data_IF_932237553492
#
_entry.id   IF_932237553492
#
_cell.length_a   1.000
_cell.length_b   1.000
_cell.length_c   1.000
_cell.angle_alpha   90.00
_cell.angle_beta   90.00
_cell.angle_gamma   90.00
#
_symmetry.space_group_name_H-M   'P 1'
#
loop_
_entity.id
_entity.type
_entity.pdbx_description
1 polymer ?
#
# COMPACT_ATOMS: atom_id res chain seq x y z
N UNK A 1 21.48 -20.74 0.92
CA UNK A 1 20.08 -19.55 1.60
C UNK A 1 20.35 -18.08 1.05
N UNK A 2 19.09 -17.72 -0.04
CA UNK A 2 19.25 -16.39 0.29
C UNK A 2 18.93 -15.77 1.41
N UNK A 3 20.11 -14.43 1.85
CA UNK A 3 20.02 -13.37 2.77
C UNK A 3 18.83 -12.87 2.31
N UNK A 4 17.70 -12.99 2.83
CA UNK A 4 16.52 -11.81 2.98
C UNK A 4 16.53 -10.36 3.75
N UNK A 5 16.68 -9.36 2.60
CA UNK A 5 16.70 -8.33 3.07
C UNK A 5 15.81 -7.00 3.58
N UNK A 6 15.73 -6.94 4.66
CA UNK A 6 15.18 -5.76 4.59
C UNK A 6 15.71 -4.56 4.96
N UNK A 7 15.06 -3.31 3.87
CA UNK A 7 15.73 -2.11 3.61
C UNK A 7 14.97 -0.76 4.34
N UNK A 8 15.33 -0.26 5.24
CA UNK A 8 14.20 0.81 5.64
C UNK A 8 15.27 2.08 5.26
N UNK A 9 14.37 2.90 4.88
CA UNK A 9 14.98 4.60 3.82
C UNK A 9 14.04 5.32 4.89
N UNK A 10 14.16 5.79 5.71
CA UNK A 10 13.26 7.12 6.89
C UNK A 10 14.21 8.69 6.33
N UNK A 11 13.32 9.16 6.27
CA UNK A 11 13.39 11.12 6.56
C UNK A 11 14.11 11.58 5.30
N UNK A 12 13.55 11.07 4.08
CA UNK A 12 14.20 11.52 3.25
C UNK A 12 13.18 13.02 2.82
N UNK A 13 13.89 14.17 2.34
CA UNK A 13 13.00 15.10 2.54
C UNK A 13 12.14 15.17 1.13
N UNK A 14 12.82 14.65 -0.11
CA UNK A 14 12.31 14.71 -1.57
C UNK A 14 13.15 13.54 -2.20
N UNK A 15 12.25 12.33 -3.03
CA UNK A 15 12.82 11.50 -3.78
C UNK A 15 12.37 11.68 -5.11
N UNK A 16 13.01 12.30 -6.20
CA UNK A 16 12.60 12.50 -7.80
C UNK A 16 12.23 11.44 -7.87
N UNK A 17 13.00 10.29 -8.07
CA UNK A 17 12.94 8.82 -8.67
C UNK A 17 13.79 7.58 -7.30
N UNK A 18 13.04 6.53 -7.32
CA UNK A 18 13.52 5.88 -6.73
C UNK A 18 15.08 4.91 -7.89
N UNK A 19 15.84 4.51 -6.76
CA UNK A 19 16.81 3.89 -7.98
C UNK A 19 16.49 2.80 -8.59
N UNK A 20 16.89 2.30 -9.80
CA UNK A 20 16.53 1.87 -11.15
C UNK A 20 16.53 0.18 -10.69
N UNK A 21 17.32 0.08 -9.41
CA UNK A 21 17.99 -1.22 -8.94
C UNK A 21 17.41 -1.68 -7.35
N UNK A 22 16.75 -2.52 -6.84
CA UNK A 22 16.87 -3.00 -5.94
C UNK A 22 17.11 -4.52 -5.66
N UNK A 23 18.21 -4.83 -4.70
CA UNK A 23 18.15 -6.51 -4.21
C UNK A 23 16.75 -7.39 -4.67
N UNK A 24 17.13 -8.71 -5.46
CA UNK A 24 15.91 -9.60 -5.74
C UNK A 24 15.24 -10.06 -4.76
N UNK A 25 16.72 -10.20 -3.54
CA UNK A 25 16.34 -10.85 -2.48
C UNK A 25 15.28 -9.76 -0.86
N UNK A 26 15.05 -8.71 -1.45
CA UNK A 26 13.95 -7.90 -0.42
C UNK A 26 13.05 -8.13 0.25
N UNK A 27 12.81 -8.88 1.33
CA UNK A 27 11.46 -8.88 1.72
C UNK A 27 10.44 -7.74 2.78
N UNK A 28 11.26 -7.16 3.07
CA UNK A 28 10.23 -5.91 4.02
C UNK A 28 11.32 -4.92 3.28
N UNK A 29 10.25 -3.58 3.02
CA UNK A 29 10.78 -2.70 2.29
C UNK A 29 9.99 -1.03 3.00
N UNK A 30 10.25 -0.63 4.01
CA UNK A 30 10.17 0.45 4.47
C UNK A 30 10.63 1.84 3.82
N UNK A 31 9.75 2.88 2.93
CA UNK A 31 9.99 3.82 2.50
C UNK A 31 9.13 5.33 3.22
N UNK A 32 9.83 6.25 4.03
CA UNK A 32 9.36 7.06 4.32
C UNK A 32 9.98 8.21 3.97
N UNK A 33 9.24 9.46 2.73
CA UNK A 33 9.86 10.68 2.28
C UNK A 33 8.44 11.39 2.66
N UNK A 34 9.19 12.77 2.47
CA UNK A 34 7.86 14.06 2.31
C UNK A 34 7.43 13.95 1.12
N UNK A 35 8.31 14.09 0.20
CA UNK A 35 7.65 13.87 -1.07
C UNK A 35 8.16 12.67 -1.73
N UNK A 36 7.60 11.91 -2.29
CA UNK A 36 7.56 10.88 -3.50
C UNK A 36 7.20 11.42 -4.42
N UNK A 37 8.13 11.33 -5.77
CA UNK A 37 7.11 12.48 -7.00
C UNK A 37 7.04 11.59 -8.22
N UNK A 38 7.80 10.30 -8.37
CA UNK A 38 7.37 9.23 -9.42
C UNK A 38 6.25 8.25 -8.58
N UNK A 39 5.84 7.72 -9.57
CA UNK A 39 4.85 6.45 -9.08
C UNK A 39 5.74 5.33 -8.34
N UNK A 40 6.26 4.91 -7.32
CA UNK A 40 7.11 3.87 -6.70
C UNK A 40 6.73 2.25 -7.06
N UNK A 41 5.48 2.20 -7.49
CA UNK A 41 5.12 0.87 -8.10
C UNK A 41 5.55 0.09 -8.71
N UNK A 42 5.96 1.22 -10.10
CA UNK A 42 6.41 0.22 -11.69
C UNK A 42 8.00 -0.23 -11.27
N UNK A 43 8.67 0.05 -10.18
CA UNK A 43 9.64 -0.42 -9.67
C UNK A 43 9.63 -1.18 -8.95
N UNK A 44 8.50 -1.37 -7.45
CA UNK A 44 8.80 -2.07 -6.70
C UNK A 44 8.10 -3.54 -6.70
N UNK A 45 6.84 -3.37 -7.56
CA UNK A 45 6.47 -4.71 -7.87
C UNK A 45 7.02 -5.43 -8.53
N UNK A 46 7.99 -5.20 -9.07
CA UNK A 46 9.09 -6.12 -9.93
C UNK A 46 10.07 -6.79 -8.80
N UNK A 47 9.43 -6.78 -7.64
CA UNK A 47 10.65 -7.23 -6.18
C UNK A 47 9.99 -8.73 -6.09
N UNK A 48 10.56 -10.09 -6.95
CA UNK A 48 10.21 -11.34 -6.50
C UNK A 48 10.16 -11.66 -5.22
N UNK A 49 10.60 -11.21 -4.33
CA UNK A 49 10.62 -11.74 -2.76
C UNK A 49 9.91 -10.65 -1.65
N UNK A 50 9.51 -9.78 -2.06
CA UNK A 50 8.91 -8.45 -1.05
C UNK A 50 7.56 -9.04 -0.90
N UNK A 51 7.57 -9.30 0.53
CA UNK A 51 6.05 -9.87 1.46
C UNK A 51 5.57 -8.60 2.30
N UNK A 52 6.30 -7.52 2.70
CA UNK A 52 5.77 -6.49 3.54
C UNK A 52 6.11 -5.13 2.69
N UNK A 53 5.16 -4.58 2.22
CA UNK A 53 5.76 -2.76 1.59
C UNK A 53 5.26 -1.53 2.94
N UNK A 54 5.56 -1.08 3.09
CA UNK A 54 5.51 0.29 3.52
C UNK A 54 5.91 1.57 3.13
N UNK A 55 4.79 3.23 2.74
CA UNK A 55 5.45 3.76 1.83
C UNK A 55 4.53 4.56 2.49
N UNK A 56 5.34 6.17 2.27
CA UNK A 56 4.74 7.28 2.62
C UNK A 56 5.04 8.58 2.15
N UNK A 57 4.29 9.41 1.50
CA UNK A 57 4.60 10.49 0.96
C UNK A 57 4.80 10.51 -0.45
N UNK A 58 3.76 10.05 -1.14
CA UNK A 58 3.87 10.15 -2.54
C UNK A 58 2.71 11.07 -3.00
N UNK A 59 3.30 11.72 -3.93
CA UNK A 59 2.51 13.13 -4.23
C UNK A 59 2.83 13.39 -6.04
N UNK A 60 1.64 12.35 -6.28
CA UNK A 60 0.82 11.91 -7.42
C UNK A 60 -0.17 12.08 -7.84
N UNK A 61 -0.65 12.12 -9.11
CA UNK A 61 -2.03 12.00 -9.26
C UNK A 61 -2.49 10.73 -9.54
N UNK A 62 -1.70 10.04 -10.20
CA UNK A 62 -2.18 8.71 -10.50
C UNK A 62 -1.25 7.63 -9.90
N UNK A 63 -1.29 6.67 -9.26
CA UNK A 63 -0.69 5.13 -9.02
C UNK A 63 -1.06 4.05 -9.51
N UNK A 64 -0.20 3.23 -9.92
CA UNK A 64 -0.85 2.07 -11.20
C UNK A 64 -0.08 1.08 -10.67
N UNK A 65 -0.40 -0.19 -10.36
CA UNK A 65 -0.13 -1.56 -10.28
C UNK A 65 -0.32 -2.55 -11.57
N UNK A 66 0.61 -3.24 -12.04
CA UNK A 66 0.66 -3.79 -13.37
C UNK A 66 0.19 -5.29 -12.42
N UNK A 67 -0.40 -5.89 -13.74
CA UNK A 67 -0.79 -7.55 -13.44
C UNK A 67 0.48 -7.73 -13.58
N UNK A 68 0.35 -9.64 -12.26
CA UNK A 68 1.34 -10.26 -11.91
C UNK A 68 2.63 -9.40 -11.25
N UNK A 69 1.85 -7.79 -11.04
CA UNK A 69 2.68 -7.26 -10.17
C UNK A 69 2.41 -7.45 -8.63
N UNK A 70 3.49 -7.61 -8.20
CA UNK A 70 4.13 -7.97 -6.29
C UNK A 70 3.30 -9.17 -6.32
N UNK A 71 4.31 -10.38 -6.68
CA UNK A 71 3.93 -12.02 -6.73
C UNK A 71 3.59 -12.60 -5.52
N UNK A 72 4.46 -12.22 -4.57
CA UNK A 72 4.11 -12.04 -2.87
C UNK A 72 3.82 -11.64 -1.66
N UNK A 73 3.27 -10.42 -2.33
CA UNK A 73 3.35 -9.10 -1.28
C UNK A 73 2.05 -9.65 -0.47
N UNK A 74 1.70 -9.46 1.07
CA UNK A 74 0.74 -10.07 1.56
C UNK A 74 0.47 -8.70 2.31
N UNK A 75 0.98 -7.62 2.68
CA UNK A 75 1.42 -6.76 3.33
C UNK A 75 1.59 -5.62 2.94
N UNK A 76 0.20 -4.28 2.61
CA UNK A 76 0.72 -3.17 1.88
C UNK A 76 0.27 -2.42 2.82
N UNK A 77 0.79 -1.03 3.68
CA UNK A 77 0.97 0.12 4.05
C UNK A 77 1.10 1.46 3.54
N UNK A 78 0.15 2.11 2.85
CA UNK A 78 0.53 3.35 2.47
C UNK A 78 -0.13 4.66 3.06
N UNK A 79 0.75 5.99 3.69
CA UNK A 79 0.59 6.54 4.67
C UNK A 79 1.03 8.14 4.02
N UNK A 80 -0.23 8.87 4.06
CA UNK A 80 0.31 10.11 3.37
C UNK A 80 -0.09 10.43 1.93
N UNK A 81 -0.42 9.88 1.29
CA UNK A 81 -0.78 10.11 -0.33
C UNK A 81 -1.44 10.59 -1.12
N UNK A 82 -1.39 11.61 -1.71
CA UNK A 82 -1.91 12.51 -2.39
C UNK A 82 -2.21 12.32 -3.70
N UNK A 83 -2.81 10.87 -3.87
CA UNK A 83 -3.46 10.29 -5.49
C UNK A 83 -4.63 10.78 -5.05
N UNK A 84 -5.07 11.02 -6.55
CA UNK A 84 -6.37 11.27 -6.77
C UNK A 84 -7.06 9.68 -7.53
N UNK A 85 -6.21 9.19 -8.16
CA UNK A 85 -6.87 7.61 -8.69
C UNK A 85 -5.44 6.40 -7.91
N UNK A 86 -6.18 5.84 -7.80
CA UNK A 86 -5.22 4.29 -7.82
C UNK A 86 -5.63 3.30 -8.49
N UNK A 87 -4.86 2.76 -9.69
CA UNK A 87 -5.49 1.97 -10.50
C UNK A 87 -4.82 0.66 -10.09
N UNK A 88 -5.22 -0.37 -10.84
CA UNK A 88 -4.57 -1.95 -10.51
C UNK A 88 -5.36 -2.51 -11.90
N UNK A 89 -4.63 -3.54 -12.47
CA UNK A 89 -4.70 -4.02 -13.69
C UNK A 89 -4.99 -5.70 -12.84
N UNK A 90 -5.83 -6.33 -13.15
CA UNK A 90 -6.35 -7.52 -12.98
C UNK A 90 -5.11 -8.60 -12.60
N UNK A 91 -4.97 -9.40 -11.39
CA UNK A 91 -3.95 -10.53 -11.01
C UNK A 91 -2.65 -9.64 -10.77
N UNK A 92 -3.24 -8.42 -10.36
CA UNK A 92 -1.82 -7.70 -9.55
C UNK A 92 -2.13 -8.31 -7.78
N UNK A 93 -1.10 -8.05 -7.25
CA UNK A 93 -1.13 -8.28 -5.57
C UNK A 93 -1.53 -9.94 -5.32
N UNK A 94 -1.35 -10.81 -6.17
CA UNK A 94 -2.49 -12.23 -5.67
C UNK A 94 -2.40 -12.80 -4.17
N UNK A 95 -1.45 -12.25 -3.32
CA UNK A 95 -1.41 -12.86 -2.18
C UNK A 95 -1.64 -11.59 -0.76
N UNK A 96 -1.92 -10.29 -1.31
CA UNK A 96 -2.11 -9.25 -0.56
C UNK A 96 -3.25 -10.01 0.57
N UNK A 97 -3.14 -9.84 1.42
CA UNK A 97 -4.15 -9.96 2.67
C UNK A 97 -4.01 -9.17 3.55
N UNK A 98 -3.54 -8.46 3.81
CA UNK A 98 -3.83 -6.89 5.05
C UNK A 98 -3.13 -5.24 4.03
N UNK A 99 -4.43 -4.80 3.88
CA UNK A 99 -4.38 -3.38 3.32
C UNK A 99 -4.53 -2.41 4.28
N UNK A 100 -3.79 -1.82 4.68
CA UNK A 100 -3.63 -0.17 5.76
C UNK A 100 -3.81 0.96 4.62
N UNK A 101 -4.54 1.88 4.52
CA UNK A 101 -4.21 3.16 3.82
C UNK A 101 -4.20 4.53 5.27
N UNK A 102 -3.42 5.24 5.26
CA UNK A 102 -3.16 6.40 6.08
C UNK A 102 -3.19 7.61 5.91
N UNK A 103 -4.42 8.43 5.96
CA UNK A 103 -3.99 9.99 5.86
C UNK A 103 -3.89 10.05 4.28
N UNK A 104 -4.78 9.29 3.51
CA UNK A 104 -4.34 9.43 2.05
C UNK A 104 -5.45 10.41 1.24
N UNK A 105 -5.53 12.06 1.61
CA UNK A 105 -6.59 12.95 1.48
C UNK A 105 -6.86 12.97 0.12
N UNK A 106 -6.37 12.68 -0.64
CA UNK A 106 -6.74 13.02 -2.35
C UNK A 106 -7.88 11.96 -3.12
N UNK A 107 -7.63 10.65 -2.22
CA UNK A 107 -7.97 9.52 -2.29
C UNK A 107 -9.40 9.38 -1.93
N UNK A 108 -10.54 9.75 -2.82
CA UNK A 108 -12.18 9.99 -2.39
C UNK A 108 -12.81 8.69 -2.73
N UNK A 109 -12.23 7.67 -3.48
CA UNK A 109 -12.95 6.58 -3.64
C UNK A 109 -11.54 5.48 -3.94
N UNK A 110 -12.16 4.30 -3.18
CA UNK A 110 -11.55 2.88 -3.03
C UNK A 110 -11.28 2.58 -4.74
N UNK A 111 -10.29 1.86 -5.17
CA UNK A 111 -10.24 0.70 -6.41
C UNK A 111 -11.38 -0.22 -6.73
N UNK A 112 -11.72 0.06 -7.58
CA UNK A 112 -12.53 -1.04 -8.13
C UNK A 112 -11.87 -2.73 -7.69
N UNK A 113 -10.38 -2.32 -8.52
CA UNK A 113 -9.68 -3.29 -8.61
C UNK A 113 -9.54 -4.04 -7.10
N UNK A 114 -9.31 -4.10 -6.11
CA UNK A 114 -9.94 -4.30 -4.46
C UNK A 114 -10.43 -5.37 -4.69
N UNK A 115 -11.34 -5.05 -5.51
CA UNK A 115 -12.70 -6.52 -5.46
C UNK A 115 -11.86 -7.38 -6.11
N UNK A 116 -11.15 -7.30 -7.06
CA UNK A 116 -10.39 -8.77 -7.32
C UNK A 116 -9.39 -9.15 -6.87
N UNK A 117 -8.89 -9.03 -5.81
CA UNK A 117 -7.99 -9.16 -5.08
C UNK A 117 -8.43 -10.45 -4.31
N UNK A 118 -7.96 -12.32 -4.17
CA UNK A 118 -8.45 -13.06 -3.98
C UNK A 118 -8.08 -13.54 -2.54
N UNK A 119 -7.26 -12.94 -1.92
CA UNK A 119 -6.71 -12.94 -0.40
C UNK A 119 -6.60 -12.36 0.26
N UNK A 120 -7.52 -10.83 0.32
CA UNK A 120 -7.76 -9.71 0.72
C UNK A 120 -8.71 -9.70 1.66
N UNK A 121 -8.37 -10.29 3.19
CA UNK A 121 -9.44 -10.63 4.39
C UNK A 121 -9.50 -9.24 5.46
N UNK A 122 -8.27 -8.24 4.83
CA UNK A 122 -7.87 -6.70 6.30
C UNK A 122 -7.69 -5.85 5.33
N UNK A 123 -8.48 -4.25 5.87
CA UNK A 123 -8.43 -3.44 4.80
C UNK A 123 -8.60 -2.74 6.54
N UNK A 124 -7.35 -1.69 6.28
CA UNK A 124 -7.67 -1.23 7.65
C UNK A 124 -7.25 0.41 6.97
N UNK A 125 -8.41 1.74 7.03
CA UNK A 125 -8.46 3.04 7.12
C UNK A 125 -8.46 4.11 8.01
N UNK A 126 -7.21 4.52 8.30
CA UNK A 126 -6.75 5.52 9.51
C UNK A 126 -6.32 7.30 8.75
N UNK A 127 -7.37 7.71 9.33
CA UNK A 127 -7.79 9.38 8.76
C UNK A 127 -8.11 9.28 7.19
N UNK A 128 -8.75 8.95 6.91
CA UNK A 128 -9.52 8.69 5.52
C UNK A 128 -11.07 8.76 5.40
N UNK A 129 -11.35 10.37 6.16
CA UNK A 129 -12.51 10.88 6.07
C UNK A 129 -13.32 11.20 4.86
N UNK A 130 -12.61 11.32 3.50
CA UNK A 130 -12.89 11.39 2.38
C UNK A 130 -13.90 10.27 1.82
N UNK A 131 -13.41 8.78 2.37
CA UNK A 131 -14.67 7.89 2.06
C UNK A 131 -15.23 7.49 2.79
N UNK A 132 -16.55 7.68 2.05
CA UNK A 132 -17.77 7.32 2.23
C UNK A 132 -18.01 6.37 3.15
N UNK A 133 -18.98 5.70 4.33
CA UNK A 133 -18.70 4.41 4.68
C UNK A 133 -20.28 4.05 3.85
N UNK A 134 -20.73 4.78 2.67
CA UNK A 134 -21.57 3.97 2.06
C UNK A 134 -21.04 3.63 0.57
N UNK A 135 -19.41 3.63 0.43
CA UNK A 135 -18.37 3.62 -0.09
C UNK A 135 -18.66 1.88 -1.03
N UNK A 136 -19.58 1.54 -2.31
CA UNK A 136 -19.33 0.58 -2.77
C UNK A 136 -18.49 -0.25 -2.54
N UNK A 137 -17.16 -0.04 -3.23
CA UNK A 137 -16.22 -1.07 -2.85
C UNK A 137 -15.77 -1.45 -1.68
N UNK A 138 -16.00 -0.77 -0.52
CA UNK A 138 -16.06 -0.91 0.92
C UNK A 138 -16.94 -2.16 1.24
N UNK A 139 -18.32 -1.96 0.84
CA UNK A 139 -19.59 -2.38 1.31
C UNK A 139 -19.25 -3.78 0.24
N UNK A 140 -18.78 -4.20 -0.93
CA UNK A 140 -18.71 -5.03 -1.79
C UNK A 140 -17.69 -6.19 -1.10
N UNK A 141 -16.50 -5.40 -0.35
CA UNK A 141 -15.22 -6.31 0.52
C UNK A 141 -15.68 -6.71 2.03
N UNK A 142 -16.78 -5.78 2.43
CA UNK A 142 -17.25 -6.54 3.48
C UNK A 142 -18.24 -7.75 3.43
N UNK A 143 -19.14 -7.86 2.44
CA UNK A 143 -19.85 -8.79 1.89
C UNK A 143 -19.27 -10.04 1.53
N UNK A 144 -17.70 -9.94 0.98
CA UNK A 144 -16.49 -10.90 0.63
C UNK A 144 -16.11 -11.77 2.12
N UNK A 145 -16.41 -10.99 2.67
CA UNK A 145 -16.10 -11.43 3.98
C UNK A 145 -14.25 -10.19 4.80
N UNK A 146 -14.37 -9.46 3.99
CA UNK A 146 -13.02 -8.85 4.81
C UNK A 146 -13.32 -8.25 5.47
N UNK A 147 -12.43 -8.09 6.82
CA UNK A 147 -12.65 -7.44 8.31
C UNK A 147 -12.32 -5.69 7.71
N UNK A 148 -13.03 -4.69 7.74
CA UNK A 148 -13.15 -3.07 7.47
C UNK A 148 -12.57 -2.46 8.64
N UNK A 149 -11.63 -2.16 9.06
CA UNK A 149 -10.99 -1.17 10.50
C UNK A 149 -11.20 0.28 9.74
N UNK A 150 -11.96 1.33 10.76
CA UNK A 150 -11.90 2.57 10.42
C UNK A 150 -11.72 3.35 11.80
N UNK A 151 -10.22 4.06 11.60
CA UNK A 151 -10.34 5.08 12.82
C UNK A 151 -9.54 6.25 12.58
N UNK A 152 -10.14 7.42 13.71
CA UNK A 152 -9.06 8.13 13.79
C UNK A 152 -8.10 8.35 14.54
N UNK A 153 -7.03 9.14 14.20
CA UNK A 153 -5.68 8.91 14.20
C UNK A 153 -5.66 8.83 15.92
N UNK A 154 -6.00 9.20 16.84
CA UNK A 154 -6.32 9.09 18.46
C UNK A 154 -6.42 8.08 18.78
N UNK A 155 -6.62 7.23 18.27
CA UNK A 155 -7.01 5.56 18.73
C UNK A 155 -5.38 4.70 18.49
N UNK A 156 -4.62 5.19 17.14
CA UNK A 156 -3.47 4.26 15.92
C UNK A 156 -2.28 4.86 16.63
N UNK A 157 -1.40 4.92 17.63
CA UNK A 157 -0.32 4.54 17.84
C UNK A 157 0.09 3.71 18.61
N UNK A 158 -0.64 3.26 18.57
CA UNK A 158 -0.47 1.83 19.75
C UNK A 158 -0.42 0.53 18.31
N UNK A 159 -0.53 0.35 17.66
CA UNK A 159 -0.75 -1.10 16.52
C UNK A 159 0.15 -1.02 15.21
N UNK A 160 1.15 0.38 15.05
CA UNK A 160 1.88 0.19 14.10
C UNK A 160 3.33 0.02 14.05
N UNK A 161 3.78 -0.84 15.22
CA UNK A 161 5.32 -1.52 15.29
C UNK A 161 5.16 -2.80 15.59
N UNK A 162 5.12 -3.80 14.93
CA UNK A 162 5.27 -5.14 15.27
C UNK A 162 6.73 -5.16 15.94
N UNK A 163 7.07 -5.17 17.21
CA UNK A 163 7.92 -5.39 17.57
C UNK A 163 8.55 -6.48 17.14
N UNK A 164 10.58 -6.43 16.53
CA UNK A 164 10.97 -7.47 16.48
C UNK A 164 12.27 -7.42 17.30
#
# INVERSE_FOLDING_TARGET
>A
MPHLVDISLCLIDVLDKLPAEFPQSVRRLVLYADVIKQDPMPILEKLPCLVMLELSGYKGQTMCCSSQGFPRLQRLALRSFSTEEWRMEEGAMPKLSHLTLWGCEKMSKLPDGLLHLPSLGHLELIDMDQISEDDNTLNELRRKGCEVFGGAAHICMVVMVPEF
#
